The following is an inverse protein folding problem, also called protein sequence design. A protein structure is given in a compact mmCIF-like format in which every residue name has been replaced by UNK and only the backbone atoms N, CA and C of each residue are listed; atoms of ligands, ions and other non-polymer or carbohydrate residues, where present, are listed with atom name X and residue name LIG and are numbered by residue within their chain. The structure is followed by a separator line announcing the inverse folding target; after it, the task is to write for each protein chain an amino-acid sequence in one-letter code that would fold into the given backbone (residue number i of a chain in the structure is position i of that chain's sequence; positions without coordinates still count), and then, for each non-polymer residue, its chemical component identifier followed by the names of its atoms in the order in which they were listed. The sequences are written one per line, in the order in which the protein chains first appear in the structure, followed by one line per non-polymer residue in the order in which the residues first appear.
data_IF_774633670049
#
_entry.id   IF_774633670049
#
_cell.length_a   1.000
_cell.length_b   1.000
_cell.length_c   1.000
_cell.angle_alpha   90.00
_cell.angle_beta   90.00
_cell.angle_gamma   90.00
#
_symmetry.space_group_name_H-M   'P 1'
#
loop_
_entity.id
_entity.type
_entity.pdbx_description
1 polymer ?
#
# COMPACT_ATOMS: atom_id res chain seq x y z
N UNK A 1 2.40 6.88 -26.95
CA UNK A 1 1.12 7.55 -26.53
C UNK A 1 -0.15 7.06 -25.43
N UNK A 2 0.04 6.86 -24.36
CA UNK A 2 -0.76 6.32 -23.31
C UNK A 2 -0.29 6.14 -21.95
N UNK A 3 0.04 6.97 -21.73
CA UNK A 3 -0.14 7.17 -19.97
C UNK A 3 -1.64 6.71 -19.07
N UNK A 4 -1.50 5.41 -18.98
CA UNK A 4 -2.16 4.64 -18.30
C UNK A 4 -1.36 4.11 -16.74
N UNK A 5 -0.71 4.27 -16.43
CA UNK A 5 -0.11 3.46 -15.11
C UNK A 5 -0.79 4.28 -14.16
N UNK A 6 -1.58 3.68 -13.48
CA UNK A 6 -2.23 3.35 -12.31
C UNK A 6 -1.19 3.52 -10.90
N UNK A 7 -1.34 4.16 -10.06
CA UNK A 7 -0.58 4.30 -8.83
C UNK A 7 -0.63 2.62 -8.01
N UNK A 8 -1.60 2.06 -7.81
CA UNK A 8 -2.07 0.72 -7.60
C UNK A 8 -1.13 0.04 -6.75
N UNK A 9 -0.97 -0.93 -6.12
CA UNK A 9 0.19 -1.92 -5.18
C UNK A 9 1.17 -1.45 -5.56
N UNK A 10 1.75 -1.05 -6.62
CA UNK A 10 3.30 -0.84 -6.91
C UNK A 10 3.71 0.40 -6.34
N UNK A 11 2.83 1.25 -6.35
CA UNK A 11 3.45 2.74 -5.98
C UNK A 11 3.99 2.71 -4.67
N UNK A 12 3.50 2.18 -3.25
CA UNK A 12 4.21 2.10 -2.07
C UNK A 12 5.85 1.01 -2.15
N UNK A 13 5.78 0.10 -3.13
CA UNK A 13 6.74 -0.44 -3.06
C UNK A 13 7.87 0.03 -3.56
N UNK A 14 7.34 0.95 -5.13
CA UNK A 14 8.52 1.84 -5.46
C UNK A 14 8.60 3.45 -4.75
N UNK A 15 7.68 3.68 -3.78
CA UNK A 15 8.53 4.40 -2.51
C UNK A 15 9.16 4.15 -1.91
N UNK A 16 8.86 2.97 -1.05
CA UNK A 16 10.08 2.21 -0.61
C UNK A 16 11.44 2.06 -1.39
N UNK A 17 11.48 1.64 -2.36
CA UNK A 17 12.83 1.77 -2.71
C UNK A 17 13.66 2.87 -3.40
N UNK A 18 12.93 4.06 -3.90
CA UNK A 18 13.19 5.47 -4.02
C UNK A 18 13.96 5.68 -2.76
N UNK A 19 13.15 5.91 -1.40
CA UNK A 19 13.04 6.36 0.16
C UNK A 19 14.80 5.62 0.21
N UNK A 20 15.25 4.24 0.24
CA UNK A 20 16.16 3.59 0.15
C UNK A 20 17.37 3.67 -0.75
N UNK A 21 17.00 4.72 -1.49
CA UNK A 21 18.09 5.49 -2.78
C UNK A 21 18.38 4.01 -3.35
N UNK A 22 17.63 3.04 -3.69
CA UNK A 22 18.01 1.47 -4.12
C UNK A 22 18.05 1.89 -5.82
N UNK A 23 18.55 1.66 -6.51
CA UNK A 23 18.42 1.74 -8.17
C UNK A 23 17.08 0.57 -8.64
N UNK A 24 16.28 0.77 -9.17
CA UNK A 24 14.94 -0.16 -9.72
C UNK A 24 14.66 -0.38 -11.10
N UNK A 25 14.30 -1.20 -11.79
CA UNK A 25 13.38 -0.83 -12.90
C UNK A 25 12.18 -1.25 -12.23
N UNK A 26 10.93 -0.44 -13.57
CA UNK A 26 9.85 -0.27 -13.27
C UNK A 26 9.26 -0.70 -14.64
N UNK A 27 8.43 -2.23 -14.47
CA UNK A 27 7.65 -3.18 -15.56
C UNK A 27 6.26 -2.54 -15.37
N UNK A 28 5.89 -1.92 -16.06
CA UNK A 28 4.26 -1.26 -16.08
C UNK A 28 3.32 -1.61 -17.27
N UNK A 29 2.37 -2.67 -16.74
CA UNK A 29 1.25 -2.96 -18.14
C UNK A 29 0.08 -1.85 -18.01
N UNK A 30 0.14 -1.89 -19.36
CA UNK A 30 -1.20 -1.05 -19.86
C UNK A 30 -2.22 -1.54 -19.69
N UNK A 31 -3.45 -0.98 -19.31
CA UNK A 31 -4.88 -1.70 -19.37
C UNK A 31 -5.12 -1.00 -21.06
N UNK A 32 -5.96 -1.86 -21.81
CA UNK A 32 -6.67 -1.51 -22.84
C UNK A 32 -8.09 -1.32 -22.83
N UNK A 33 -8.69 -0.91 -24.02
CA UNK A 33 -10.32 -1.03 -24.07
C UNK A 33 -9.62 -2.28 -24.94
N UNK A 34 -11.10 -3.36 -24.75
CA UNK A 34 -11.42 -4.70 -25.71
C UNK A 34 -11.88 -4.17 -26.90
N UNK A 35 -12.08 -3.84 -27.97
CA UNK A 35 -12.73 -2.91 -28.69
C UNK A 35 -13.84 -4.11 -29.41
N UNK A 36 -13.92 -4.89 -28.85
CA UNK A 36 -14.77 -6.24 -29.19
C UNK A 36 -15.60 -6.53 -28.54
N UNK A 37 -15.91 -6.02 -26.96
CA UNK A 37 -16.09 -6.54 -25.91
C UNK A 37 -16.20 -5.61 -25.16
N UNK A 38 -17.72 -4.53 -24.28
CA UNK A 38 -17.27 -3.60 -23.46
C UNK A 38 -16.59 -3.92 -22.21
N UNK A 39 -15.17 -3.71 -22.29
CA UNK A 39 -14.30 -4.51 -21.32
C UNK A 39 -13.13 -4.01 -21.68
N UNK A 40 -11.87 -4.43 -20.80
CA UNK A 40 -10.72 -4.16 -20.43
C UNK A 40 -9.76 -5.63 -20.40
N UNK A 41 -9.11 -5.17 -21.22
CA UNK A 41 -7.19 -6.23 -21.61
C UNK A 41 -6.20 -5.93 -20.97
N UNK A 42 -5.22 -6.74 -20.88
CA UNK A 42 -3.80 -6.15 -20.71
C UNK A 42 -2.94 -6.88 -21.18
N UNK A 43 -1.90 -6.58 -21.89
CA UNK A 43 -0.87 -7.21 -21.91
C UNK A 43 0.39 -8.25 -20.79
N UNK A 44 -0.30 -8.25 -20.04
CA UNK A 44 -0.35 -8.87 -18.77
C UNK A 44 -0.79 -10.31 -18.45
N UNK A 45 -1.96 -10.56 -19.11
CA UNK A 45 -2.12 -11.88 -19.16
C UNK A 45 -1.57 -12.43 -19.90
N UNK A 46 -1.13 -12.58 -21.15
CA UNK A 46 -0.12 -12.80 -21.81
C UNK A 46 1.05 -13.16 -20.75
N UNK A 47 2.12 -11.89 -20.09
CA UNK A 47 3.08 -12.55 -19.58
C UNK A 47 2.61 -13.11 -18.16
N UNK A 48 1.85 -13.21 -17.84
CA UNK A 48 1.66 -13.92 -16.55
C UNK A 48 1.99 -15.51 -16.86
N UNK A 49 1.26 -15.60 -18.05
CA UNK A 49 1.34 -17.30 -18.64
C UNK A 49 2.83 -17.44 -18.86
N UNK A 50 3.74 -17.10 -19.18
CA UNK A 50 4.83 -17.21 -19.78
C UNK A 50 5.63 -17.21 -18.21
N UNK A 51 5.70 -16.02 -17.37
CA UNK A 51 6.32 -15.62 -16.20
C UNK A 51 5.65 -17.61 -15.35
N UNK A 52 4.59 -17.61 -15.19
CA UNK A 52 4.09 -19.12 -14.84
C UNK A 52 5.27 -20.10 -14.98
N UNK A 53 5.41 -19.99 -16.42
CA UNK A 53 5.68 -21.51 -17.19
C UNK A 53 7.57 -21.43 -16.81
N UNK A 54 7.77 -20.32 -17.03
CA UNK A 54 9.90 -19.45 -16.69
C UNK A 54 10.08 -19.99 -15.36
N UNK A 55 9.36 -19.39 -14.75
CA UNK A 55 9.34 -19.35 -12.97
C UNK A 55 9.35 -20.16 -12.06
N UNK A 56 7.99 -21.79 -13.36
CA UNK A 56 7.59 -22.63 -12.65
C UNK A 56 6.72 -22.00 -11.13
N UNK A 57 6.44 -20.72 -11.33
CA UNK A 57 5.90 -20.43 -10.06
C UNK A 57 3.91 -20.49 -10.44
N UNK A 58 3.29 -20.75 -9.55
CA UNK A 58 2.09 -21.15 -9.61
C UNK A 58 1.13 -19.81 -8.70
N UNK A 59 1.96 -19.01 -8.39
CA UNK A 59 1.33 -17.93 -7.60
C UNK A 59 1.71 -16.63 -7.95
N UNK A 60 2.61 -16.48 -9.38
CA UNK A 60 2.25 -15.58 -9.88
C UNK A 60 1.48 -14.73 -10.30
N UNK A 61 1.54 -13.24 -9.35
CA UNK A 61 0.55 -12.18 -9.64
C UNK A 61 0.96 -11.20 -9.46
N UNK A 62 -0.13 -9.77 -9.84
CA UNK A 62 0.32 -8.58 -10.20
C UNK A 62 0.12 -7.86 -8.21
N UNK A 63 1.03 -7.06 -7.45
CA UNK A 63 2.36 -6.91 -7.98
C UNK A 63 3.08 -8.07 -7.79
N UNK A 64 4.22 -8.39 -8.81
CA UNK A 64 5.84 -8.94 -8.79
C UNK A 64 6.78 -8.29 -8.71
N UNK A 65 7.81 -8.66 -8.13
CA UNK A 65 9.13 -8.38 -8.02
C UNK A 65 10.26 -9.55 -8.31
N UNK A 66 10.89 -8.73 -9.33
CA UNK A 66 12.27 -9.59 -10.22
C UNK A 66 13.67 -9.32 -9.37
N UNK A 67 13.89 -10.26 -8.08
CA UNK A 67 15.27 -10.20 -7.26
C UNK A 67 16.25 -10.51 -8.68
N UNK A 68 16.77 -10.05 -9.16
CA UNK A 68 17.87 -10.07 -9.82
C UNK A 68 19.17 -10.77 -9.12
N UNK A 69 19.24 -10.65 -8.08
CA UNK A 69 20.69 -11.14 -7.54
C UNK A 69 20.13 -12.68 -6.85
N UNK A 70 19.12 -12.89 -6.74
CA UNK A 70 18.69 -14.05 -6.01
C UNK A 70 17.94 -15.21 -7.13
N UNK A 71 18.06 -14.37 -8.47
CA UNK A 71 17.43 -15.34 -9.25
C UNK A 71 15.95 -15.28 -8.94
N UNK A 72 14.85 -15.12 -8.24
CA UNK A 72 13.92 -15.31 -8.14
C UNK A 72 12.47 -13.88 -8.28
N UNK A 73 11.00 -14.65 -9.11
CA UNK A 73 10.21 -14.17 -8.92
C UNK A 73 9.35 -14.27 -8.01
N UNK A 74 9.11 -13.23 -7.03
CA UNK A 74 8.19 -12.81 -5.99
C UNK A 74 7.15 -12.07 -6.61
N UNK A 75 6.09 -12.62 -5.74
CA UNK A 75 4.89 -12.19 -5.93
C UNK A 75 3.62 -12.22 -4.50
N UNK A 76 2.42 -11.44 -4.83
CA UNK A 76 1.57 -11.00 -3.52
C UNK A 76 2.23 -9.94 -2.60
N UNK A 77 1.19 -9.34 -2.83
CA UNK A 77 1.80 -7.40 -1.84
C UNK A 77 2.88 -8.14 -0.68
N UNK A 78 2.26 -8.62 0.01
CA UNK A 78 2.39 -8.59 1.53
C UNK A 78 3.89 -9.79 1.64
N UNK A 79 4.05 -10.33 0.83
CA UNK A 79 5.46 -10.92 0.15
C UNK A 79 6.11 -10.52 -0.34
N UNK A 80 5.65 -9.28 -1.23
CA UNK A 80 6.53 -8.07 -1.79
C UNK A 80 7.51 -7.34 -0.83
N UNK A 81 6.54 -6.87 -0.07
CA UNK A 81 7.10 -5.89 0.62
C UNK A 81 7.92 -6.53 1.97
N UNK A 82 7.07 -7.40 2.23
CA UNK A 82 8.21 -8.46 3.69
C UNK A 82 10.12 -8.73 2.89
N UNK A 83 10.13 -9.01 1.30
CA UNK A 83 11.08 -9.39 0.44
C UNK A 83 12.13 -8.28 0.69
N UNK A 84 11.31 -7.32 -0.07
CA UNK A 84 11.86 -6.22 -0.49
C UNK A 84 12.51 -5.35 0.72
N UNK A 85 11.64 -4.60 2.42
CA UNK A 85 11.78 -4.38 3.08
C UNK A 85 12.98 -5.30 4.28
N UNK A 86 12.89 -6.64 3.76
CA UNK A 86 14.26 -7.45 4.64
C UNK A 86 15.79 -7.15 4.01
N UNK A 87 15.51 -6.98 2.46
CA UNK A 87 16.63 -6.62 1.57
C UNK A 87 17.14 -5.80 2.00
N UNK A 88 16.66 -4.31 2.36
CA UNK A 88 17.00 -3.07 2.56
C UNK A 88 17.29 -2.20 3.83
N UNK A 89 16.43 -3.35 4.53
CA UNK A 89 16.89 -2.66 5.82
C UNK A 89 15.58 -1.97 6.90
N UNK A 90 14.00 -1.92 5.84
CA UNK A 90 12.92 -1.56 6.65
C UNK A 90 11.84 -2.30 6.73
N UNK A 91 12.12 -3.93 7.62
CA UNK A 91 11.38 -4.71 8.04
C UNK A 91 11.53 -5.15 9.17
N UNK A 92 11.69 -4.36 10.35
CA UNK A 92 12.24 -4.51 11.80
C UNK A 92 13.68 -4.40 11.84
N UNK A 93 14.16 -4.05 13.17
CA UNK A 93 15.62 -4.68 13.96
C UNK A 93 15.82 -5.57 14.14
N UNK A 94 14.59 -6.31 14.47
CA UNK A 94 14.82 -7.83 15.59
C UNK A 94 13.45 -8.68 15.26
N UNK A 95 12.86 -9.51 15.98
CA UNK A 95 12.07 -10.56 15.19
C UNK A 95 11.02 -10.24 16.04
N UNK A 96 10.64 -9.22 16.83
CA UNK A 96 9.39 -8.79 17.42
C UNK A 96 8.97 -7.32 16.49
N UNK A 97 9.96 -6.32 16.33
CA UNK A 97 9.60 -5.26 15.40
C UNK A 97 9.46 -6.24 13.90
N UNK A 98 10.04 -7.35 13.90
CA UNK A 98 9.50 -7.93 12.26
C UNK A 98 7.74 -8.29 12.46
N UNK A 99 8.00 -9.00 13.29
CA UNK A 99 6.85 -9.42 13.32
C UNK A 99 5.20 -8.92 13.81
N UNK A 100 5.57 -7.19 14.07
CA UNK A 100 4.66 -6.37 14.47
C UNK A 100 4.54 -5.84 12.80
N UNK A 101 5.83 -5.74 12.09
CA UNK A 101 5.59 -5.57 10.82
C UNK A 101 4.57 -6.34 9.56
N UNK A 102 4.45 -7.81 10.29
CA UNK A 102 4.03 -8.85 9.52
C UNK A 102 2.35 -8.55 9.69
N UNK A 103 2.29 -8.19 11.10
CA UNK A 103 0.84 -7.96 11.76
C UNK A 103 0.55 -6.28 10.91
N UNK A 104 0.75 -5.40 11.18
CA UNK A 104 0.37 -4.38 10.10
C UNK A 104 0.15 -4.22 8.26
N UNK A 105 1.55 -5.22 7.97
CA UNK A 105 0.94 -5.43 6.61
C UNK A 105 -0.29 -6.35 6.26
N UNK A 106 -0.91 -7.08 7.20
CA UNK A 106 -1.90 -8.01 7.08
C UNK A 106 -3.39 -6.89 7.51
N UNK A 107 -3.03 -5.60 8.62
CA UNK A 107 -4.19 -5.19 8.83
C UNK A 107 -4.73 -4.17 7.79
N UNK A 108 -3.44 -3.87 7.18
CA UNK A 108 -2.90 -2.66 5.93
C UNK A 108 -4.05 -3.13 4.97
N UNK A 109 -3.23 -4.63 4.30
CA UNK A 109 -4.28 -5.41 3.37
C UNK A 109 -5.94 -4.99 3.51
N UNK A 110 -6.39 -5.85 5.19
CA UNK A 110 -7.89 -6.01 5.53
C UNK A 110 -8.45 -4.35 4.51
N UNK A 111 -7.50 -3.45 5.28
CA UNK A 111 -8.31 -1.65 4.94
C UNK A 111 -8.17 -1.59 3.71
N UNK A 112 -7.51 -2.46 2.86
CA UNK A 112 -7.53 -1.89 1.18
C UNK A 112 -8.75 -2.56 0.53
N UNK A 113 -9.33 -3.69 0.83
CA UNK A 113 -10.37 -4.28 0.71
C UNK A 113 -11.50 -3.27 0.86
N UNK A 114 -12.17 -2.50 1.27
CA UNK A 114 -13.23 -1.70 1.16
C UNK A 114 -13.09 -1.22 -0.42
N UNK A 115 -12.09 -0.58 -0.50
CA UNK A 115 -11.26 0.45 -1.08
C UNK A 115 -11.21 0.02 -2.78
N UNK A 116 -10.94 -1.43 -2.62
CA UNK A 116 -10.85 -2.04 -3.48
C UNK A 116 -12.44 -2.40 -4.30
N UNK A 117 -12.93 -2.42 -3.24
CA UNK A 117 -14.08 -3.00 -3.97
C UNK A 117 -15.07 -1.22 -4.18
N UNK A 118 -15.09 -0.50 -3.74
CA UNK A 118 -15.09 1.09 -4.28
C UNK A 118 -14.74 1.14 -5.79
N UNK A 119 -13.40 0.93 -5.88
CA UNK A 119 -13.08 1.15 -6.91
C UNK A 119 -13.38 0.10 -7.97
N UNK A 120 -13.71 -0.97 -8.13
CA UNK A 120 -13.62 -1.75 -9.09
C UNK A 120 -15.12 -2.70 -9.07
N UNK A 121 -16.14 -2.55 -8.22
CA UNK A 121 -17.07 -3.24 -7.78
C UNK A 121 -18.61 -2.34 -7.48
N UNK A 122 -18.45 -0.90 -7.89
CA UNK A 122 -19.31 0.25 -7.28
C UNK A 122 -19.24 0.97 -8.76
N UNK A 123 -20.47 1.95 -8.91
CA UNK A 123 -20.68 2.93 -9.81
C UNK A 123 -19.47 4.15 -9.64
N UNK A 124 -18.77 4.38 -8.51
CA UNK A 124 -17.93 5.86 -8.00
C UNK A 124 -19.06 6.46 -6.84
N UNK A 125 -20.48 6.11 -6.87
CA UNK A 125 -21.15 7.10 -6.17
C UNK A 125 -20.59 7.44 -4.91
N UNK A 126 -21.36 9.13 -4.60
CA UNK A 126 -20.62 9.52 -2.84
C UNK A 126 -21.47 8.27 -2.38
N UNK A 127 -22.66 7.46 -2.20
CA UNK A 127 -23.19 6.30 -1.27
C UNK A 127 -22.14 5.35 -1.41
N UNK A 128 -21.96 4.93 -2.35
CA UNK A 128 -20.96 3.92 -2.33
C UNK A 128 -19.51 4.11 -1.46
N UNK A 129 -19.18 5.60 -1.63
CA UNK A 129 -17.59 5.90 -0.90
C UNK A 129 -17.91 5.96 0.71
N UNK A 130 -19.50 6.13 0.87
CA UNK A 130 -19.72 6.30 2.12
C UNK A 130 -19.66 4.89 2.83
N UNK A 131 -19.96 4.05 2.17
CA UNK A 131 -20.09 2.79 2.49
C UNK A 131 -18.72 1.95 2.62
N UNK A 132 -17.79 2.40 1.62
CA UNK A 132 -16.63 2.39 1.79
C UNK A 132 -15.69 1.97 2.86
N UNK A 133 -16.17 4.07 3.38
CA UNK A 133 -15.45 4.52 4.07
C UNK A 133 -15.58 3.77 5.88
N UNK A 134 -17.27 3.44 5.76
CA UNK A 134 -17.66 2.66 7.18
C UNK A 134 -16.95 1.47 7.09
N UNK A 135 -17.10 0.71 6.11
CA UNK A 135 -16.45 -0.39 6.34
C UNK A 135 -14.97 -0.62 6.62
N UNK A 136 -14.43 0.84 6.35
CA UNK A 136 -12.84 0.67 6.36
C UNK A 136 -12.42 1.42 7.77
N UNK A 137 -13.43 2.07 8.34
CA UNK A 137 -13.44 2.57 10.06
C UNK A 137 -12.66 1.94 10.91
N UNK A 138 -13.32 0.71 10.84
CA UNK A 138 -12.36 -0.14 12.12
C UNK A 138 -10.74 -0.69 11.92
N UNK A 139 -10.95 -0.41 10.85
CA UNK A 139 -9.29 -0.78 10.74
C UNK A 139 -8.25 0.69 10.80
N UNK A 140 -9.31 1.86 10.39
CA UNK A 140 -8.92 3.13 10.41
C UNK A 140 -8.46 3.01 11.78
N UNK A 141 -9.29 2.75 13.10
CA UNK A 141 -9.13 3.18 14.55
C UNK A 141 -8.30 2.37 15.07
N UNK A 142 -8.02 0.85 14.81
CA UNK A 142 -6.91 0.13 14.68
C UNK A 142 -5.64 1.06 14.66
N UNK A 143 -5.51 1.05 13.66
CA UNK A 143 -4.12 1.67 12.95
C UNK A 143 -4.40 3.14 13.86
N UNK A 144 -5.33 3.88 14.06
CA UNK A 144 -4.86 5.65 14.96
C UNK A 144 -4.53 4.53 16.07
N UNK A 145 -4.98 3.87 16.65
CA UNK A 145 -4.63 3.27 18.00
C UNK A 145 -3.75 2.91 18.11
N UNK A 146 -3.17 2.00 17.26
CA UNK A 146 -1.90 1.67 17.46
C UNK A 146 -0.34 2.55 17.45
N UNK A 147 -0.58 3.74 16.56
CA UNK A 147 0.41 4.85 16.84
C UNK A 147 0.21 5.51 17.89
N UNK A 148 -0.80 5.82 18.48
CA UNK A 148 -1.15 6.35 19.88
C UNK A 148 0.08 5.27 21.07
N UNK A 149 -0.11 4.16 20.91
CA UNK A 149 0.27 3.30 21.27
C UNK A 149 1.85 3.81 21.22
N UNK A 150 2.48 3.54 20.21
CA UNK A 150 3.60 4.15 19.74
C UNK A 150 4.16 5.10 20.40
N UNK A 151 3.36 6.20 20.46
CA UNK A 151 3.78 7.48 21.16
C UNK A 151 4.05 7.28 22.53
N UNK A 152 2.91 6.60 23.23
CA UNK A 152 3.05 6.49 24.94
C UNK A 152 4.01 5.41 25.37
N UNK A 153 4.35 4.96 24.22
CA UNK A 153 5.36 3.78 24.67
C UNK A 153 7.38 4.69 24.99
N UNK A 154 6.76 5.89 25.16
CA UNK A 154 8.41 6.80 25.35
C UNK A 154 8.11 7.42 26.81
N UNK A 155 6.89 7.55 27.27
CA UNK A 155 6.51 8.78 28.44
C UNK A 155 6.42 9.51 28.15
N UNK A 156 6.06 10.70 27.10
CA UNK A 156 6.11 11.78 26.23
C UNK A 156 4.61 11.98 25.40
N UNK A 157 3.79 12.61 25.89
CA UNK A 157 2.42 12.43 25.86
C UNK A 157 2.66 13.69 24.54
N UNK A 158 3.79 14.56 24.26
CA UNK A 158 3.86 15.49 23.07
C UNK A 158 5.01 14.58 22.06
N UNK A 159 5.16 13.49 22.63
CA UNK A 159 5.54 12.79 20.96
C UNK A 159 5.12 12.80 19.72
N UNK A 160 5.52 13.01 18.17
CA UNK A 160 5.25 12.76 17.23
C UNK A 160 5.33 11.63 17.07
N UNK A 161 4.39 10.70 16.35
CA UNK A 161 4.75 9.59 16.15
C UNK A 161 4.63 9.60 14.63
N UNK A 162 5.74 9.54 13.69
CA UNK A 162 5.32 9.83 12.31
C UNK A 162 6.12 7.96 11.58
N UNK A 163 6.50 6.85 12.55
CA UNK A 163 6.56 5.76 12.12
C UNK A 163 5.47 4.64 12.94
N UNK A 164 5.21 3.48 12.46
CA UNK A 164 4.83 2.21 12.43
C UNK A 164 4.87 1.49 13.60
N UNK A 165 6.45 1.31 13.67
CA UNK A 165 7.46 0.69 14.53
C UNK A 165 9.35 1.39 14.43
N UNK A 166 9.24 1.20 15.48
CA UNK A 166 10.72 1.38 15.99
C UNK A 166 11.23 2.95 15.87
N UNK A 167 10.36 4.11 15.23
CA UNK A 167 10.88 4.96 14.97
C UNK A 167 11.17 5.36 13.74
N UNK A 168 11.99 4.09 12.59
CA UNK A 168 12.08 4.18 11.81
C UNK A 168 11.19 4.24 10.89
N UNK A 169 11.02 4.26 9.48
CA UNK A 169 10.46 3.87 8.31
C UNK A 169 10.49 2.70 8.14
N UNK A 170 9.46 1.97 7.74
CA UNK A 170 9.19 0.33 7.85
C UNK A 170 8.21 0.11 6.37
N UNK A 171 8.31 -0.93 6.05
CA UNK A 171 7.75 -1.67 4.71
C UNK A 171 6.10 -1.35 4.73
N UNK A 172 5.45 -1.78 6.03
CA UNK A 172 3.90 -0.89 6.24
C UNK A 172 3.61 0.36 6.69
N UNK A 173 4.60 1.50 6.43
CA UNK A 173 4.60 2.69 6.49
C UNK A 173 4.29 3.44 4.90
N UNK A 174 4.70 2.53 3.65
CA UNK A 174 5.01 3.18 2.86
C UNK A 174 3.51 2.62 1.88
N UNK A 175 2.92 0.99 2.97
CA UNK A 175 1.65 0.49 2.06
C UNK A 175 0.54 1.64 2.74
N UNK A 176 0.57 1.76 4.48
CA UNK A 176 -0.44 2.68 4.63
C UNK A 176 -0.50 4.20 4.26
N UNK A 177 0.73 4.70 4.11
CA UNK A 177 0.93 5.97 3.33
C UNK A 177 -0.16 6.20 1.97
N UNK A 178 -0.03 5.26 1.04
CA UNK A 178 -0.47 5.41 -0.05
C UNK A 178 -2.34 5.02 -0.13
N UNK A 179 -2.79 4.44 1.20
CA UNK A 179 -3.84 3.67 1.35
C UNK A 179 -4.92 5.31 1.49
N UNK A 180 -3.73 5.96 2.68
CA UNK A 180 -4.36 7.02 3.27
C UNK A 180 -4.61 8.08 2.45
N UNK A 181 -4.13 8.44 1.64
CA UNK A 181 -3.59 9.41 0.30
C UNK A 181 -4.88 8.97 -0.50
N UNK A 182 -4.61 7.72 -1.15
CA UNK A 182 -6.16 7.28 -1.70
C UNK A 182 -7.32 7.78 -1.41
N UNK A 183 -7.89 7.26 -0.04
CA UNK A 183 -9.02 7.56 0.96
C UNK A 183 -9.29 9.19 0.85
N UNK A 184 -8.47 9.64 1.11
CA UNK A 184 -8.12 11.40 1.39
C UNK A 184 -9.06 12.07 0.07
N UNK A 185 -8.23 11.61 -0.63
CA UNK A 185 -8.25 11.79 -2.39
C UNK A 185 -10.00 11.85 -2.83
N UNK A 186 -10.46 10.35 -2.33
CA UNK A 186 -11.61 9.68 -2.82
C UNK A 186 -13.06 11.13 -2.19
N UNK A 187 -12.48 11.02 -0.53
CA UNK A 187 -13.09 12.22 -0.16
C UNK A 187 -13.27 13.38 -0.78
N UNK A 188 -12.34 13.67 -1.11
CA UNK A 188 -12.24 15.13 -1.77
C UNK A 188 -12.65 15.37 -3.02
N UNK A 189 -12.76 14.32 -3.76
CA UNK A 189 -13.65 14.50 -5.26
C UNK A 189 -14.82 14.14 -4.98
N UNK A 190 -15.20 13.92 -4.51
CA UNK A 190 -16.68 13.06 -4.20
C UNK A 190 -17.42 14.71 -3.44
N UNK A 191 -16.71 15.16 -2.65
CA UNK A 191 -16.83 16.43 -1.81
C UNK A 191 -17.64 15.91 -0.59
N UNK A 192 -17.21 14.88 0.03
CA UNK A 192 -17.45 14.07 1.57
C UNK A 192 -17.11 14.95 2.46
N UNK A 193 -15.65 14.76 2.26
CA UNK A 193 -14.88 15.87 3.25
C UNK A 193 -13.57 16.63 2.58
N UNK A 194 -13.32 17.38 3.13
CA UNK A 194 -12.29 18.40 2.95
C UNK A 194 -11.13 17.53 3.72
N UNK A 195 -11.13 16.97 4.93
CA UNK A 195 -9.74 16.66 6.00
C UNK A 195 -10.83 14.94 6.74
N UNK A 196 -10.38 14.09 5.56
CA UNK A 196 -11.16 12.54 5.55
C UNK A 196 -10.16 11.99 7.01
N UNK A 197 -8.98 12.82 7.34
CA UNK A 197 -8.17 11.90 8.66
C UNK A 197 -8.55 12.77 9.87
N UNK A 198 -9.56 13.70 9.51
CA UNK A 198 -9.63 15.12 10.62
C UNK A 198 -10.17 14.12 11.85
N UNK A 199 -10.72 12.70 11.63
CA UNK A 199 -10.97 12.08 12.83
C UNK A 199 -10.33 10.92 13.61
N UNK A 200 -8.67 10.94 12.74
CA UNK A 200 -8.19 10.37 13.25
C UNK A 200 -6.67 11.31 13.58
N UNK A 201 -6.28 11.38 14.67
CA UNK A 201 -5.30 12.40 14.37
C UNK A 201 -4.06 12.03 14.46
N UNK A 202 -3.98 10.58 14.98
CA UNK A 202 -2.73 9.64 15.22
C UNK A 202 -1.98 9.71 13.70
N UNK A 203 -3.10 8.82 12.54
CA UNK A 203 -3.26 8.78 11.26
C UNK A 203 -3.06 9.89 10.41
N UNK A 204 -3.51 11.19 11.02
CA UNK A 204 -3.53 12.29 10.16
C UNK A 204 -1.73 13.28 10.39
N UNK A 205 -1.45 13.00 12.01
CA UNK A 205 -0.48 13.22 12.41
C UNK A 205 0.89 12.37 11.45
N UNK A 206 0.77 11.25 11.12
CA UNK A 206 1.67 10.20 10.60
C UNK A 206 1.77 10.81 8.81
N UNK A 207 0.47 10.85 8.35
CA UNK A 207 0.51 11.09 6.92
C UNK A 207 1.27 12.01 6.72
N UNK A 208 1.14 13.51 7.57
CA UNK A 208 2.11 14.47 7.37
C UNK A 208 3.62 14.33 7.58
N UNK A 209 3.61 13.50 8.66
CA UNK A 209 5.12 13.41 8.85
C UNK A 209 5.95 12.55 7.85
N UNK A 210 4.71 11.66 6.98
CA UNK A 210 5.41 10.92 5.97
C UNK A 210 5.66 11.56 4.97
N UNK A 211 4.88 13.01 4.52
CA UNK A 211 4.82 13.54 3.10
C UNK A 211 6.27 14.31 3.43
N UNK A 212 6.50 14.69 4.94
CA UNK A 212 7.90 15.87 5.00
C UNK A 212 8.74 15.02 5.11
N UNK A 213 9.23 13.30 4.44
CA UNK A 213 10.28 12.91 3.93
C UNK A 213 11.13 13.40 2.90
N UNK A 214 12.48 13.72 3.52
CA UNK A 214 13.35 14.65 2.44
C UNK A 214 14.46 13.10 1.89
#
# INVERSE_FOLDING_TARGET
SSDLSIRGLGAPLRMMLSAAKINHDIYMYDIVEDGNNDGWTSSYFQTKKSLQTESKNALVNLPFVVDRKECRLLCQTNACFAHIGRCIGMFGTNDVEASICEQLLCEIYDLRYPYIIFCYRSDGSVEEAKKAFAQAEPHLQKLNSHLANEANNGGDDDKKVHHLVGGVFTAPDFHLFELLDQFQLIAQTLGISDDFLGQYPRLKEFKTGFEELE
#
